data_IF_123108536625
#
_entry.id   IF_123108536625
#
_cell.length_a   1.000
_cell.length_b   1.000
_cell.length_c   1.000
_cell.angle_alpha   90.00
_cell.angle_beta   90.00
_cell.angle_gamma   90.00
#
_symmetry.space_group_name_H-M   'P 1'
#
loop_
_entity.id
_entity.type
_entity.pdbx_description
1 polymer ?
#
# COMPACT_ATOMS: atom_id res chain seq x y z
N UNK A 1 -17.30 6.09 7.03
CA UNK A 1 -16.09 6.44 6.35
C UNK A 1 -15.71 5.21 5.80
N UNK A 2 -15.88 4.83 4.67
CA UNK A 2 -14.85 3.48 4.59
C UNK A 2 -13.32 3.27 4.40
N UNK A 3 -12.40 2.47 4.92
CA UNK A 3 -11.03 1.84 5.08
C UNK A 3 -11.02 1.27 3.71
N UNK A 4 -9.75 1.76 2.99
CA UNK A 4 -9.28 1.13 1.52
C UNK A 4 -8.05 0.84 1.67
N UNK A 5 -7.50 -0.59 1.77
CA UNK A 5 -6.07 -0.62 1.61
C UNK A 5 -5.23 -0.74 0.79
N UNK A 6 -4.18 -0.32 0.46
CA UNK A 6 -3.77 0.11 -0.78
C UNK A 6 -1.62 -0.37 -0.81
N UNK A 7 -1.93 -1.28 -1.37
CA UNK A 7 -0.65 -1.95 -0.93
C UNK A 7 -0.15 -1.82 -2.75
N UNK A 8 1.50 -0.77 -1.87
CA UNK A 8 2.33 0.38 -3.00
C UNK A 8 3.17 -0.62 -3.92
N UNK A 9 3.20 -0.86 -4.86
CA UNK A 9 4.09 -0.57 -5.65
C UNK A 9 5.25 0.77 -6.21
N UNK A 10 6.43 0.27 -6.70
CA UNK A 10 7.13 1.04 -7.53
C UNK A 10 5.82 2.43 -8.70
N UNK A 11 6.08 3.60 -8.53
CA UNK A 11 5.33 4.71 -9.58
C UNK A 11 4.32 5.39 -8.80
N UNK A 12 3.66 6.15 -9.87
CA UNK A 12 3.11 7.17 -9.53
C UNK A 12 1.71 6.95 -9.59
N UNK A 13 1.32 5.50 -10.03
CA UNK A 13 -0.51 5.49 -9.76
C UNK A 13 -1.02 5.02 -8.64
N UNK A 14 -0.16 4.31 -7.47
CA UNK A 14 -0.51 4.30 -6.10
C UNK A 14 -0.79 5.98 -5.41
N UNK A 15 0.06 7.03 -5.89
CA UNK A 15 -0.02 8.24 -4.83
C UNK A 15 -1.43 8.78 -5.50
N UNK A 16 -1.34 8.36 -6.95
CA UNK A 16 -2.56 9.51 -7.65
C UNK A 16 -4.18 8.83 -7.05
N UNK A 17 -4.05 7.20 -6.88
CA UNK A 17 -5.36 6.47 -6.23
C UNK A 17 -5.53 6.87 -4.83
N UNK A 18 -4.29 7.13 -4.02
CA UNK A 18 -4.37 7.75 -2.91
C UNK A 18 -5.16 8.79 -2.94
N UNK A 19 -4.81 9.69 -3.18
CA UNK A 19 -5.08 11.12 -3.57
C UNK A 19 -6.80 10.89 -4.44
N UNK A 20 -7.37 10.64 -5.29
CA UNK A 20 -8.61 9.90 -4.99
C UNK A 20 -9.10 10.00 -3.72
N UNK A 21 -8.93 8.04 -3.35
CA UNK A 21 -9.36 7.85 -2.23
C UNK A 21 -9.79 8.77 -1.14
N UNK A 22 -8.61 9.58 -1.15
CA UNK A 22 -8.57 10.70 0.07
C UNK A 22 -9.70 12.23 -0.39
N UNK A 23 -10.15 12.25 -1.40
CA UNK A 23 -11.09 13.12 -2.24
C UNK A 23 -12.68 12.81 -2.01
N UNK A 24 -12.64 11.09 -1.70
CA UNK A 24 -13.76 10.51 -1.92
C UNK A 24 -14.54 10.34 -0.24
N UNK A 25 -13.59 11.10 0.63
CA UNK A 25 -13.74 10.83 2.03
C UNK A 25 -13.62 9.14 2.57
N UNK A 26 -12.35 8.48 1.77
CA UNK A 26 -12.17 7.71 2.50
C UNK A 26 -10.57 7.31 3.25
N UNK A 27 -10.77 6.61 4.11
CA UNK A 27 -9.44 6.71 4.70
C UNK A 27 -8.73 5.70 4.13
N UNK A 28 -7.57 5.98 3.71
CA UNK A 28 -6.85 4.82 2.90
C UNK A 28 -5.40 4.66 4.16
N UNK A 29 -5.40 3.11 3.87
CA UNK A 29 -3.92 2.53 4.54
C UNK A 29 -3.28 1.89 3.87
N UNK A 30 -1.94 2.72 3.56
CA UNK A 30 -1.41 2.12 2.67
C UNK A 30 -0.02 1.93 3.31
N UNK A 31 0.56 0.52 2.32
CA UNK A 31 1.63 -0.73 2.58
C UNK A 31 2.33 -0.65 1.62
N UNK A 32 3.63 -0.33 1.36
CA UNK A 32 4.75 -0.09 0.72
C UNK A 32 4.96 -1.49 1.14
N UNK A 33 4.69 -2.23 -0.22
CA UNK A 33 5.50 -3.65 -0.66
C UNK A 33 6.89 -3.84 -1.18
N UNK A 34 7.48 -2.51 -1.67
CA UNK A 34 9.02 -2.75 -1.90
C UNK A 34 9.68 -1.42 -1.47
N UNK A 35 10.80 -1.04 -1.49
CA UNK A 35 11.79 0.15 -1.03
C UNK A 35 11.53 0.80 -1.71
N UNK A 36 11.23 1.08 -3.17
CA UNK A 36 11.41 2.08 -3.98
C UNK A 36 10.28 2.52 -4.28
N UNK A 37 8.71 3.33 -3.36
CA UNK A 37 7.92 3.84 -3.65
C UNK A 37 8.36 5.18 -3.47
N UNK A 38 7.43 6.12 -3.96
CA UNK A 38 7.21 7.56 -4.65
C UNK A 38 6.96 8.02 -2.59
N UNK A 39 7.44 9.03 -2.19
CA UNK A 39 7.49 9.75 -1.04
C UNK A 39 6.27 10.11 -0.32
N UNK A 40 5.82 10.45 -1.62
CA UNK A 40 4.08 11.16 -1.35
C UNK A 40 3.07 10.09 -0.31
N UNK A 41 3.18 8.59 -0.78
CA UNK A 41 2.66 7.74 0.19
C UNK A 41 2.50 7.98 1.17
N UNK A 42 4.15 8.26 1.61
CA UNK A 42 4.19 8.22 3.15
C UNK A 42 4.24 9.30 3.86
N UNK A 43 3.61 10.58 3.55
CA UNK A 43 3.20 11.79 3.69
C UNK A 43 1.71 12.08 3.93
N UNK A 44 1.12 11.46 2.51
CA UNK A 44 -0.29 11.80 2.60
C UNK A 44 -1.35 10.72 2.94
N UNK A 45 -0.48 8.98 3.37
CA UNK A 45 -1.62 8.26 3.25
C UNK A 45 -2.13 8.69 4.95
N UNK A 46 -3.61 8.01 5.44
CA UNK A 46 -4.16 8.03 6.67
C UNK A 46 -3.18 6.81 7.63
N UNK A 47 -2.74 6.49 7.74
CA UNK A 47 -2.10 5.05 7.78
C UNK A 47 -0.59 4.45 6.86
N UNK A 48 0.77 4.40 7.13
CA UNK A 48 2.06 4.30 6.46
C UNK A 48 2.24 2.84 6.78
N UNK A 49 2.95 1.94 6.05
CA UNK A 49 3.72 0.72 6.49
C UNK A 49 4.18 0.80 5.80
N UNK A 50 5.63 0.51 6.04
CA UNK A 50 6.50 -0.57 5.02
C UNK A 50 6.99 -2.00 4.99
N UNK A 51 5.92 -3.06 4.19
CA UNK A 51 6.00 -4.24 4.56
C UNK A 51 6.34 -5.18 3.46
N UNK A 52 7.64 -5.55 3.70
CA UNK A 52 8.31 -6.29 1.95
C UNK A 52 6.94 -7.00 1.48
N UNK A 53 6.54 -7.53 0.51
CA UNK A 53 5.62 -8.45 0.09
C UNK A 53 5.96 -9.72 0.28
N UNK A 54 6.98 -10.53 0.36
CA UNK A 54 7.01 -11.76 0.72
C UNK A 54 6.25 -11.69 2.65
N UNK A 55 6.61 -11.21 3.40
CA UNK A 55 5.63 -11.47 4.90
C UNK A 55 4.22 -11.22 4.38
N UNK A 56 3.42 -11.86 3.31
CA UNK A 56 1.93 -11.90 3.37
C UNK A 56 1.43 -11.96 4.41
N UNK A 57 1.86 -12.82 5.64
CA UNK A 57 0.91 -12.87 7.23
C UNK A 57 0.81 -11.59 7.73
N UNK A 58 2.33 -10.99 7.60
CA UNK A 58 2.39 -9.75 8.46
C UNK A 58 1.41 -8.13 7.43
N UNK A 59 1.25 -8.06 6.40
CA UNK A 59 0.72 -7.25 5.33
C UNK A 59 -0.94 -7.78 5.94
N UNK A 60 -1.42 -8.78 5.81
CA UNK A 60 -3.01 -9.44 5.99
C UNK A 60 -3.33 -9.11 7.88
N UNK A 61 -2.79 -9.76 8.69
CA UNK A 61 -2.41 -8.83 10.08
C UNK A 61 -2.48 -7.54 10.42
N UNK A 62 -1.69 -6.60 9.46
CA UNK A 62 -1.72 -5.19 9.24
C UNK A 62 -3.51 -4.66 8.64
N UNK A 63 -3.70 -4.88 7.91
CA UNK A 63 -4.77 -4.60 6.94
C UNK A 63 -6.41 -4.98 8.27
N UNK A 64 -6.07 -6.12 8.22
CA UNK A 64 -7.32 -6.76 9.65
C UNK A 64 -7.07 -5.70 10.55
N UNK A 65 -6.07 -5.34 11.34
CA UNK A 65 -5.79 -4.37 12.70
C UNK A 65 -6.53 -2.96 11.89
N UNK A 66 -6.15 -2.42 10.85
CA UNK A 66 -6.79 -0.84 10.58
C UNK A 66 -8.41 -1.16 9.94
N UNK A 67 -8.89 -2.32 9.98
CA UNK A 67 -10.32 -2.20 9.65
C UNK A 67 -10.40 -2.85 8.23
N UNK A 68 -9.74 -2.92 7.21
CA UNK A 68 -9.66 -2.67 5.93
C UNK A 68 -10.70 -4.19 5.59
N UNK A 69 -11.45 -3.59 4.65
CA UNK A 69 -12.34 -4.63 4.45
C UNK A 69 -12.15 -5.20 2.84
N UNK A 70 -11.47 -3.79 1.92
CA UNK A 70 -11.27 -3.75 0.97
C UNK A 70 -9.97 -3.10 0.73
N UNK A 71 -9.11 -4.06 -0.62
CA UNK A 71 -8.03 -3.71 -0.71
C UNK A 71 -7.43 -4.03 -2.09
N UNK A 72 -6.37 -3.11 -2.78
CA UNK A 72 -6.21 -2.91 -4.18
C UNK A 72 -4.77 -2.83 -4.21
N UNK A 73 -4.05 -3.61 -5.21
CA UNK A 73 -2.38 -3.38 -5.44
C UNK A 73 -2.31 -2.57 -6.69
N UNK A 74 -1.83 -1.05 -6.42
CA UNK A 74 -1.19 -0.88 -7.74
C UNK A 74 0.18 -0.97 -7.55
N UNK A 75 1.19 -0.28 -8.85
CA UNK A 75 2.46 0.40 -8.83
C UNK A 75 3.60 -1.61 -9.37
N UNK A 76 4.48 -1.12 -9.61
CA UNK A 76 5.37 -2.15 -10.33
C UNK A 76 5.71 -2.98 -9.13
N UNK A 77 5.91 -3.94 -9.32
CA UNK A 77 6.62 -4.91 -8.57
C UNK A 77 7.52 -5.63 -9.53
N UNK A 78 8.63 -6.17 -9.67
CA UNK A 78 9.81 -6.95 -10.70
C UNK A 78 9.76 -8.43 -10.15
N UNK A 79 10.28 -9.25 -10.45
CA UNK A 79 10.11 -10.17 -10.41
C UNK A 79 11.91 -10.51 -9.58
N UNK A 80 12.73 -10.17 -9.62
CA UNK A 80 14.28 -9.66 -8.81
C UNK A 80 13.56 -9.27 -7.60
N UNK A 81 12.23 -8.27 -7.59
CA UNK A 81 11.93 -7.70 -6.29
C UNK A 81 11.18 -9.28 -5.30
N UNK A 82 11.16 -9.90 -6.26
CA UNK A 82 9.71 -10.84 -6.00
C UNK A 82 10.57 -12.04 -5.01
N UNK A 83 11.55 -12.60 -6.27
CA UNK A 83 12.43 -13.52 -5.86
C UNK A 83 13.61 -13.30 -5.28
N UNK A 84 14.47 -11.77 -5.20
CA UNK A 84 15.17 -12.03 -5.03
C UNK A 84 16.24 -12.20 -3.41
N UNK A 85 15.05 -12.76 -2.80
CA UNK A 85 15.92 -13.08 -1.59
C UNK A 85 14.80 -14.50 -1.28
N UNK A 86 14.41 -14.82 -2.14
CA UNK A 86 14.10 -16.24 -1.98
C UNK A 86 15.62 -17.39 -1.86
#
# INVERSE_FOLDING_TARGET
MATVGLLAGIGKLPVTFLREAKRLGERVVTIAVVDAVEPELAQESDQFYQIKITKLGSILKTLQREGVTEATMLGKVTKEILYGNL
#
